data_IF_648979253401
#
_entry.id   IF_648979253401
#
_cell.length_a   1.000
_cell.length_b   1.000
_cell.length_c   1.000
_cell.angle_alpha   90.00
_cell.angle_beta   90.00
_cell.angle_gamma   90.00
#
_symmetry.space_group_name_H-M   'P 1'
#
loop_
_entity.id
_entity.type
_entity.pdbx_description
1 polymer ?
#
# COMPACT_ATOMS: atom_id res chain seq x y z
N UNK A 1 -14.50 8.88 11.24
CA UNK A 1 -16.06 9.69 10.33
C UNK A 1 -15.58 10.32 9.35
N UNK A 2 -15.79 10.07 8.26
CA UNK A 2 -15.62 10.40 6.34
C UNK A 2 -17.06 11.26 6.69
N UNK A 3 -17.12 12.53 6.14
CA UNK A 3 -17.94 13.10 5.41
C UNK A 3 -17.92 13.83 4.44
N UNK A 4 -18.84 13.49 3.24
CA UNK A 4 -18.64 13.91 1.92
C UNK A 4 -19.78 14.93 1.79
N UNK A 5 -19.42 16.19 1.57
CA UNK A 5 -20.15 17.29 1.04
C UNK A 5 -20.41 17.34 -0.50
N UNK A 6 -21.70 16.56 -0.85
CA UNK A 6 -22.10 16.61 -2.15
C UNK A 6 -22.46 18.02 -2.69
N UNK A 7 -22.40 18.61 -2.37
CA UNK A 7 -22.22 20.51 -3.06
C UNK A 7 -21.01 21.07 -3.03
N UNK A 8 -20.17 21.29 -2.35
CA UNK A 8 -19.05 21.69 -2.38
C UNK A 8 -18.06 21.01 -2.93
N UNK A 9 -18.33 19.61 -3.09
CA UNK A 9 -17.16 18.09 -2.99
C UNK A 9 -16.29 18.52 -2.47
N UNK A 10 -16.23 18.24 -1.44
CA UNK A 10 -15.16 18.49 -0.12
C UNK A 10 -15.41 17.25 0.96
N UNK A 11 -14.25 16.72 0.84
CA UNK A 11 -14.68 15.34 2.44
C UNK A 11 -13.82 16.04 3.81
N UNK A 12 -14.63 15.95 4.87
CA UNK A 12 -14.19 16.19 6.19
C UNK A 12 -13.89 14.86 6.68
N UNK A 13 -12.63 14.64 7.51
CA UNK A 13 -12.53 13.36 7.83
C UNK A 13 -12.29 13.57 9.37
N UNK A 14 -12.73 12.71 10.48
CA UNK A 14 -12.92 12.62 11.75
C UNK A 14 -12.41 11.62 12.60
N UNK A 15 -10.86 11.61 12.84
CA UNK A 15 -9.63 10.76 13.18
C UNK A 15 -9.94 10.96 14.74
N UNK A 16 -10.24 10.16 15.81
CA UNK A 16 -10.38 9.57 16.78
C UNK A 16 -9.30 8.95 16.88
N UNK A 17 -8.15 9.52 18.10
CA UNK A 17 -6.90 9.39 18.33
C UNK A 17 -7.27 7.42 19.36
N UNK A 18 -6.74 6.30 18.26
CA UNK A 18 -6.85 5.24 19.70
C UNK A 18 -6.58 5.17 21.10
N UNK A 19 -6.60 3.70 21.61
CA UNK A 19 -6.27 3.30 22.79
C UNK A 19 -4.90 3.83 23.07
N UNK A 20 -4.48 3.65 24.25
CA UNK A 20 -3.10 3.69 24.48
C UNK A 20 -2.58 2.44 25.02
N UNK A 21 -0.94 1.73 24.68
CA UNK A 21 -0.55 0.51 24.47
C UNK A 21 0.86 0.65 25.53
N UNK A 22 0.75 -0.06 26.36
CA UNK A 22 1.44 -0.68 26.86
C UNK A 22 2.53 -1.01 26.25
N UNK A 23 3.83 -1.17 26.70
CA UNK A 23 4.84 -2.41 26.21
C UNK A 23 4.79 -3.81 26.24
N UNK A 24 4.39 -3.64 27.49
CA UNK A 24 3.50 -5.28 28.16
C UNK A 24 2.51 -5.66 27.04
N UNK A 25 1.43 -4.95 26.73
CA UNK A 25 0.27 -5.63 25.69
C UNK A 25 1.14 -5.35 24.76
N UNK A 26 1.71 -4.87 23.88
CA UNK A 26 2.62 -4.65 22.64
C UNK A 26 3.25 -6.05 22.74
N UNK A 27 4.00 -6.57 23.85
CA UNK A 27 5.00 -8.21 23.55
C UNK A 27 4.23 -9.34 23.67
N UNK A 28 2.66 -8.70 24.64
CA UNK A 28 1.53 -9.60 23.97
C UNK A 28 1.07 -9.74 22.86
N UNK A 29 0.98 -8.92 22.10
CA UNK A 29 0.80 -8.99 20.95
C UNK A 29 1.61 -9.88 19.94
N UNK A 30 2.92 -9.26 20.32
CA UNK A 30 4.11 -9.85 19.04
C UNK A 30 3.95 -11.19 19.45
N UNK A 31 4.18 -12.05 20.64
CA UNK A 31 3.89 -13.71 21.00
C UNK A 31 2.53 -13.72 19.73
N UNK A 32 1.65 -13.39 20.10
CA UNK A 32 0.52 -13.67 18.89
C UNK A 32 0.64 -13.81 17.73
N UNK A 33 1.43 -12.65 17.34
CA UNK A 33 1.62 -12.42 16.17
C UNK A 33 2.75 -13.23 15.06
N UNK A 34 3.71 -13.77 16.13
CA UNK A 34 5.23 -14.65 15.89
C UNK A 34 4.14 -16.08 14.99
N UNK A 35 2.79 -15.91 15.85
CA UNK A 35 2.59 -17.47 16.09
C UNK A 35 1.61 -17.71 14.74
N UNK A 36 1.01 -16.59 14.01
CA UNK A 36 0.00 -16.24 13.11
C UNK A 36 0.79 -16.17 12.18
N UNK A 37 2.03 -15.74 11.93
CA UNK A 37 3.07 -14.88 10.87
C UNK A 37 3.08 -16.90 10.16
N UNK A 38 3.54 -17.78 11.15
CA UNK A 38 4.00 -18.91 10.73
C UNK A 38 3.24 -19.70 9.69
N UNK A 39 1.79 -19.19 9.65
CA UNK A 39 0.82 -19.99 8.99
C UNK A 39 0.64 -18.54 7.71
N UNK A 40 0.88 -17.49 7.40
CA UNK A 40 0.59 -16.43 6.36
C UNK A 40 1.85 -17.00 5.03
N UNK A 41 0.87 -16.48 3.88
CA UNK A 41 1.61 -16.50 2.68
C UNK A 41 1.98 -15.02 2.86
N UNK A 42 1.52 -14.08 2.64
CA UNK A 42 1.81 -12.39 2.81
C UNK A 42 1.61 -12.03 4.15
N UNK A 43 1.97 -11.26 4.63
CA UNK A 43 1.34 -10.10 5.58
C UNK A 43 1.64 -9.01 4.87
N UNK A 44 0.47 -7.87 5.62
CA UNK A 44 0.19 -6.65 5.17
C UNK A 44 -0.19 -5.50 6.54
N UNK A 45 0.45 -5.05 6.66
CA UNK A 45 0.55 -4.29 7.54
C UNK A 45 0.05 -2.38 7.39
N UNK A 46 -1.58 -2.06 7.62
CA UNK A 46 -1.73 -0.57 7.22
C UNK A 46 -2.32 0.17 8.34
N UNK A 47 -2.09 1.23 7.96
CA UNK A 47 -2.60 2.52 8.97
C UNK A 47 -1.78 2.70 10.05
N UNK A 48 -2.44 3.58 10.95
CA UNK A 48 -1.16 3.99 12.78
C UNK A 48 -1.57 2.84 13.45
N UNK A 49 -0.06 3.26 14.57
CA UNK A 49 -0.14 2.70 15.54
C UNK A 49 -1.15 2.77 17.06
N UNK A 50 -1.32 1.94 17.60
CA UNK A 50 -1.84 2.77 19.07
C UNK A 50 -0.96 3.84 19.50
N UNK A 51 -1.57 4.65 20.42
CA UNK A 51 -0.80 5.87 21.41
C UNK A 51 -0.12 4.68 22.42
N UNK A 52 1.25 4.77 23.05
CA UNK A 52 2.49 4.66 23.83
C UNK A 52 3.39 3.76 22.56
N UNK A 53 2.82 3.69 21.39
CA UNK A 53 3.70 2.86 20.43
C UNK A 53 4.53 4.02 19.49
N UNK A 54 5.70 3.65 18.96
CA UNK A 54 6.24 4.58 18.17
C UNK A 54 6.79 3.87 16.70
N UNK A 55 7.06 4.42 16.25
CA UNK A 55 7.95 3.61 14.42
C UNK A 55 8.66 2.18 14.82
N UNK A 56 9.19 2.27 15.43
CA UNK A 56 9.63 0.87 16.24
C UNK A 56 8.94 -0.27 15.81
N UNK A 57 7.70 0.01 16.67
CA UNK A 57 6.40 -1.04 16.15
C UNK A 57 6.51 -1.62 14.99
N UNK A 58 6.73 -1.03 13.84
CA UNK A 58 6.30 -1.51 12.64
C UNK A 58 7.65 -2.23 12.18
N UNK A 59 9.00 -1.56 12.51
CA UNK A 59 10.30 -2.26 12.34
C UNK A 59 9.98 -4.15 13.20
N UNK A 60 9.49 -4.06 14.70
CA UNK A 60 9.63 -5.08 15.40
C UNK A 60 8.72 -6.34 14.26
N UNK A 61 7.60 -5.86 13.76
CA UNK A 61 6.56 -6.77 13.26
C UNK A 61 7.59 -7.01 11.53
N UNK A 62 7.84 -6.11 11.09
CA UNK A 62 8.60 -6.33 9.73
C UNK A 62 10.03 -7.60 9.86
N UNK A 63 10.56 -7.26 10.83
CA UNK A 63 11.30 -8.12 11.49
C UNK A 63 11.30 -9.84 11.66
N UNK A 64 9.90 -9.61 12.53
CA UNK A 64 9.61 -11.37 12.57
C UNK A 64 9.08 -11.95 11.70
N UNK A 65 8.56 -10.87 10.40
CA UNK A 65 7.75 -12.12 9.49
C UNK A 65 8.85 -11.78 8.34
N UNK A 66 10.28 -11.22 8.32
CA UNK A 66 11.30 -11.64 7.57
C UNK A 66 11.87 -12.33 8.05
N UNK A 67 11.99 -12.80 9.42
CA UNK A 67 12.84 -14.13 9.76
C UNK A 67 11.91 -15.41 9.61
N UNK A 68 10.81 -14.96 9.39
CA UNK A 68 9.60 -16.24 8.83
C UNK A 68 10.17 -16.69 7.39
N UNK A 69 10.51 -15.76 6.59
CA UNK A 69 10.38 -15.72 5.20
C UNK A 69 9.39 -15.32 4.28
N UNK A 70 8.37 -14.41 5.09
CA UNK A 70 7.44 -14.25 4.27
C UNK A 70 7.30 -12.61 3.78
N UNK A 71 6.80 -12.49 2.67
CA UNK A 71 6.64 -11.21 1.94
C UNK A 71 6.02 -10.29 2.94
N UNK A 72 6.32 -8.96 3.50
CA UNK A 72 5.45 -8.19 4.02
C UNK A 72 5.30 -6.67 2.95
N UNK A 73 4.16 -6.31 3.34
CA UNK A 73 4.03 -5.25 3.21
C UNK A 73 3.55 -4.15 3.86
N UNK A 74 4.01 -2.80 3.66
CA UNK A 74 3.58 -1.95 4.84
C UNK A 74 3.05 -0.81 4.22
N UNK A 75 1.88 -0.40 4.23
CA UNK A 75 0.80 0.74 4.04
C UNK A 75 0.46 1.69 5.23
N UNK A 76 1.39 2.54 5.06
CA UNK A 76 1.57 3.57 6.48
C UNK A 76 2.05 4.91 6.15
N UNK A 77 1.95 6.24 7.04
CA UNK A 77 2.20 7.51 6.75
C UNK A 77 2.92 8.10 7.46
N UNK A 78 4.00 9.25 6.88
CA UNK A 78 4.64 10.24 7.55
C UNK A 78 6.26 9.52 8.85
N UNK A 79 6.24 9.80 9.68
CA UNK A 79 6.92 9.03 10.13
C UNK A 79 7.14 7.53 10.38
N UNK A 80 5.57 6.85 10.57
CA UNK A 80 6.04 5.37 10.39
C UNK A 80 6.31 4.82 9.41
N UNK A 81 6.40 5.74 8.52
CA UNK A 81 6.52 4.99 6.96
C UNK A 81 8.07 5.30 6.60
N UNK A 82 8.45 6.31 7.32
CA UNK A 82 9.95 6.40 7.31
C UNK A 82 11.08 5.45 8.41
N UNK A 83 10.16 5.19 9.48
CA UNK A 83 10.95 4.41 10.24
C UNK A 83 10.63 3.11 9.96
N UNK A 84 9.28 2.32 9.06
CA UNK A 84 9.15 1.17 8.70
C UNK A 84 9.85 0.57 7.28
N UNK A 85 10.49 1.69 6.70
CA UNK A 85 11.52 1.44 5.03
C UNK A 85 12.88 1.27 6.00
N UNK A 86 13.18 1.93 7.21
CA UNK A 86 14.82 1.20 7.66
C UNK A 86 14.92 -0.16 7.97
N UNK A 87 13.39 -1.12 8.28
CA UNK A 87 13.42 -2.52 8.49
C UNK A 87 13.42 -3.49 6.48
N UNK A 88 13.57 -2.32 5.98
CA UNK A 88 13.49 -2.94 4.47
C UNK A 88 12.16 -3.94 4.11
N UNK A 89 10.72 -3.92 4.34
CA UNK A 89 9.97 -4.67 4.28
C UNK A 89 9.76 -5.01 2.30
N UNK A 90 9.01 -5.80 2.04
CA UNK A 90 9.11 -6.45 0.51
C UNK A 90 8.58 -5.68 -0.08
N UNK A 91 7.27 -4.87 0.49
CA UNK A 91 6.63 -3.79 -0.23
C UNK A 91 6.17 -3.14 0.51
N UNK A 92 6.06 -1.19 -0.03
CA UNK A 92 5.55 -0.09 0.09
C UNK A 92 4.51 0.26 -0.62
N UNK A 93 3.93 1.16 -0.60
CA UNK A 93 2.95 1.87 -1.25
C UNK A 93 2.63 2.90 -0.84
N UNK A 94 3.76 4.25 -1.20
CA UNK A 94 3.54 5.60 -1.07
C UNK A 94 2.37 6.68 -1.99
N UNK A 95 1.66 7.31 -1.80
CA UNK A 95 1.16 8.16 -2.52
C UNK A 95 2.18 8.88 -2.87
N UNK A 96 1.87 10.09 -3.65
CA UNK A 96 2.93 11.00 -4.52
C UNK A 96 2.99 12.39 -3.33
N UNK A 97 2.24 12.50 -2.90
CA UNK A 97 2.45 13.13 -1.52
C UNK A 97 3.39 12.43 -0.18
N UNK A 98 3.22 11.46 0.07
CA UNK A 98 4.25 10.44 0.72
C UNK A 98 5.80 10.34 0.13
N UNK A 99 5.63 10.08 -1.02
CA UNK A 99 6.84 9.91 -1.63
C UNK A 99 7.77 11.23 -1.61
N UNK A 100 7.17 12.16 -2.09
CA UNK A 100 7.78 13.92 -1.88
C UNK A 100 8.07 13.91 -0.08
N UNK A 101 7.17 13.56 0.74
CA UNK A 101 7.78 13.84 2.34
C UNK A 101 8.58 13.22 2.32
N UNK A 102 9.38 11.88 2.17
CA UNK A 102 10.26 10.38 2.39
C UNK A 102 11.66 10.77 1.34
N UNK A 103 11.84 11.57 0.52
CA UNK A 103 12.65 11.84 -0.08
C UNK A 103 13.03 13.23 -0.29
N UNK A 104 12.06 14.48 -0.21
CA UNK A 104 12.44 15.48 -0.56
C UNK A 104 12.37 16.02 -1.89
N UNK A 105 12.09 15.07 -2.48
CA UNK A 105 11.90 15.61 -3.98
C UNK A 105 10.54 16.22 -4.65
N UNK A 106 10.31 16.66 -5.67
CA UNK A 106 9.44 17.74 -6.17
C UNK A 106 8.42 16.16 -6.55
N UNK A 107 8.48 15.37 -7.49
CA UNK A 107 7.62 14.66 -7.84
C UNK A 107 6.64 15.05 -8.87
N UNK A 108 7.13 16.12 -9.63
CA UNK A 108 6.27 16.86 -10.59
C UNK A 108 5.81 16.22 -12.04
N UNK A 109 7.01 15.31 -12.70
CA UNK A 109 6.94 14.36 -13.58
C UNK A 109 7.10 12.90 -13.14
N UNK A 110 6.94 12.11 -14.10
CA UNK A 110 7.25 10.39 -13.69
C UNK A 110 8.41 10.31 -13.76
N UNK A 111 9.42 11.24 -14.04
CA UNK A 111 10.84 10.49 -13.67
C UNK A 111 11.82 11.43 -12.34
N UNK A 112 10.81 11.94 -11.95
CA UNK A 112 10.89 12.61 -10.33
C UNK A 112 10.38 11.63 -9.62
N UNK A 113 9.02 11.08 -10.21
CA UNK A 113 8.65 9.74 -9.12
C UNK A 113 9.75 8.38 -9.38
N UNK A 114 10.24 7.97 -10.78
CA UNK A 114 11.09 7.01 -10.55
C UNK A 114 12.45 7.19 -9.96
N UNK A 115 12.82 8.15 -9.48
CA UNK A 115 14.25 8.51 -8.94
C UNK A 115 13.55 8.70 -7.89
N UNK A 116 12.55 9.11 -6.79
CA UNK A 116 12.12 8.82 -5.52
C UNK A 116 12.25 7.81 -5.08
N UNK A 117 11.30 6.73 -6.00
CA UNK A 117 11.29 5.65 -5.93
C UNK A 117 12.28 4.72 -5.87
N UNK A 118 13.02 4.75 -6.60
CA UNK A 118 14.82 4.41 -6.77
C UNK A 118 15.49 4.22 -5.62
N UNK A 119 15.39 5.51 -5.12
CA UNK A 119 16.15 6.05 -3.93
C UNK A 119 15.68 5.21 -2.58
N UNK A 120 14.23 4.78 -2.52
CA UNK A 120 13.37 4.20 -1.22
C UNK A 120 14.25 2.71 -1.77
N UNK A 121 13.71 1.96 -3.23
CA UNK A 121 14.34 0.89 -3.25
C UNK A 121 15.28 0.11 -3.22
N UNK A 122 16.65 1.44 -3.23
CA UNK A 122 18.22 0.87 -2.70
C UNK A 122 18.29 1.07 -1.11
N UNK A 123 17.49 1.63 -0.53
CA UNK A 123 17.43 1.26 1.25
C UNK A 123 17.11 -0.38 1.45
N UNK A 124 16.95 -1.36 0.54
CA UNK A 124 16.70 -2.50 0.46
C UNK A 124 15.04 -3.08 0.74
N UNK A 125 14.02 -2.28 0.29
CA UNK A 125 12.66 -2.13 -0.11
C UNK A 125 12.41 -2.87 -1.23
N UNK A 126 12.15 -4.29 -1.45
CA UNK A 126 11.87 -4.72 -2.81
C UNK A 126 11.26 -4.42 -3.77
N UNK A 127 9.85 -3.65 -3.15
CA UNK A 127 8.92 -3.03 -4.25
C UNK A 127 8.70 -1.79 -3.83
N UNK A 128 8.72 -1.06 -4.35
CA UNK A 128 7.82 0.48 -4.01
C UNK A 128 6.96 0.77 -5.15
N UNK A 129 6.04 0.90 -4.79
CA UNK A 129 4.50 1.23 -5.67
C UNK A 129 4.32 2.32 -5.84
N UNK A 130 3.81 3.28 -6.74
CA UNK A 130 3.93 4.51 -6.13
C UNK A 130 1.98 4.69 -6.82
N UNK A 131 1.40 5.09 -6.04
CA UNK A 131 -0.12 5.08 -6.40
C UNK A 131 -0.16 6.82 -6.76
N UNK A 132 -0.92 6.76 -8.39
CA UNK A 132 -1.20 8.26 -8.75
C UNK A 132 -2.50 8.26 -9.14
N UNK A 133 -3.39 8.44 -8.61
CA UNK A 133 -4.47 8.34 -8.67
C UNK A 133 -5.27 7.47 -9.43
N UNK A 134 -6.00 8.54 -10.57
CA UNK A 134 -6.56 8.12 -11.81
C UNK A 134 -5.56 8.10 -12.52
N UNK A 135 -4.64 8.28 -12.66
CA UNK A 135 -3.10 7.84 -13.55
C UNK A 135 -2.45 6.91 -13.26
N UNK A 136 -2.76 5.71 -12.62
CA UNK A 136 -2.50 4.37 -12.36
C UNK A 136 -1.52 4.41 -11.67
N UNK A 137 -0.84 3.66 -11.34
CA UNK A 137 0.51 3.22 -10.71
C UNK A 137 1.29 3.23 -10.91
N UNK A 138 3.10 3.39 -10.28
CA UNK A 138 4.06 2.85 -10.99
C UNK A 138 4.63 2.29 -9.81
N UNK A 139 5.44 1.54 -10.03
CA UNK A 139 6.37 0.21 -9.27
C UNK A 139 8.01 0.42 -9.79
N UNK A 140 8.89 0.28 -8.75
CA UNK A 140 10.29 -0.27 -9.18
C UNK A 140 10.34 -1.01 -8.17
N UNK A 141 11.24 -2.30 -8.78
CA UNK A 141 11.42 -3.38 -8.62
C UNK A 141 12.62 -4.80 -8.72
N UNK A 142 13.34 -5.57 -8.09
CA UNK A 142 14.46 -5.98 -8.99
C UNK A 142 13.62 -6.60 -10.41
N UNK A 143 12.96 -6.93 -10.67
CA UNK A 143 12.38 -6.65 -12.26
C UNK A 143 12.27 -5.66 -13.47
N UNK A 144 12.63 -4.57 -12.46
CA UNK A 144 12.39 -3.10 -13.22
C UNK A 144 11.48 -2.56 -12.86
N UNK A 145 11.65 -1.36 -13.85
CA UNK A 145 10.48 -0.17 -13.39
C UNK A 145 9.37 -0.32 -14.45
N UNK A 146 8.01 -0.44 -14.11
CA UNK A 146 6.74 -0.82 -14.29
C UNK A 146 5.49 0.32 -14.42
N UNK A 147 4.99 0.49 -15.37
CA UNK A 147 3.64 1.68 -14.91
C UNK A 147 2.41 1.24 -15.27
N UNK A 148 1.60 0.96 -15.01
CA UNK A 148 0.01 0.11 -14.57
C UNK A 148 -1.00 1.33 -15.24
N UNK A 149 -1.43 1.59 -16.35
CA UNK A 149 -2.60 2.82 -16.51
C UNK A 149 -4.13 1.98 -16.74
N UNK A 150 -4.50 2.81 -15.56
CA UNK A 150 -6.31 1.79 -15.64
C UNK A 150 -7.29 2.78 -16.53
N UNK A 151 -8.27 2.30 -17.03
CA UNK A 151 -9.11 2.87 -18.27
C UNK A 151 -10.20 3.88 -17.41
N UNK A 152 -10.59 4.85 -17.73
CA UNK A 152 -11.26 6.01 -17.42
C UNK A 152 -12.89 5.14 -16.87
N UNK A 153 -13.18 5.17 -15.30
CA UNK A 153 -13.94 4.98 -14.94
C UNK A 153 -14.70 5.83 -14.16
N UNK A 154 -16.16 5.21 -13.85
CA UNK A 154 -17.20 6.17 -13.38
C UNK A 154 -16.81 5.95 -11.91
N UNK A 155 -15.76 7.00 -10.78
CA UNK A 155 -15.51 6.79 -9.65
C UNK A 155 -16.34 6.85 -8.54
N UNK A 156 -17.35 6.27 -7.96
CA UNK A 156 -18.24 7.00 -6.93
C UNK A 156 -17.62 6.81 -5.54
N UNK A 157 -16.20 5.93 -5.21
CA UNK A 157 -16.15 6.38 -4.14
C UNK A 157 -14.99 5.88 -4.06
N UNK A 158 -13.54 6.91 -3.31
CA UNK A 158 -12.12 6.44 -3.44
C UNK A 158 -11.47 6.09 -2.30
N UNK A 159 -12.04 6.02 -1.49
CA UNK A 159 -11.88 5.68 0.04
C UNK A 159 -11.31 4.01 0.39
N UNK A 160 -10.74 3.58 0.85
CA UNK A 160 -10.62 2.22 0.64
C UNK A 160 -9.67 1.84 -1.04
N UNK A 161 -9.78 2.33 -1.61
CA UNK A 161 -8.88 2.30 -3.03
C UNK A 161 -7.57 1.82 -2.57
N UNK A 162 -6.72 2.48 -1.65
CA UNK A 162 -5.45 1.84 -1.34
C UNK A 162 -5.56 0.70 -1.21
N UNK A 163 -6.25 0.18 0.24
CA UNK A 163 -6.42 -0.72 0.78
C UNK A 163 -7.01 -1.81 -0.04
N UNK A 164 -7.68 -1.57 -1.11
CA UNK A 164 -7.65 -2.84 -1.99
C UNK A 164 -6.65 -2.73 -3.60
N UNK A 165 -5.69 -1.98 -3.41
CA UNK A 165 -4.73 -2.43 -3.89
C UNK A 165 -3.39 -2.57 -3.38
N UNK A 166 -3.49 -2.85 -2.24
CA UNK A 166 -2.50 -3.64 -1.46
C UNK A 166 -2.99 -4.96 -0.85
N UNK A 167 -4.55 -5.57 -1.35
CA UNK A 167 -4.93 -6.27 -0.77
C UNK A 167 -4.76 -7.18 -2.35
N UNK A 168 -4.37 -6.36 -3.39
CA UNK A 168 -4.53 -6.76 -5.14
C UNK A 168 -2.87 -7.12 -5.06
N UNK A 169 -1.91 -6.58 -3.96
CA UNK A 169 -0.51 -6.53 -4.25
C UNK A 169 -0.13 -8.09 -3.57
N UNK A 170 -1.00 -8.17 -2.03
CA UNK A 170 -0.59 -9.22 -1.14
C UNK A 170 -1.08 -10.70 -1.85
N UNK A 171 -2.74 -10.35 -2.94
CA UNK A 171 -2.73 -11.49 -3.19
C UNK A 171 -1.80 -11.89 -4.54
N UNK A 172 -1.04 -11.25 -5.19
CA UNK A 172 -0.10 -11.24 -6.53
C UNK A 172 0.96 -12.04 -5.82
N UNK A 173 1.45 -11.44 -4.48
CA UNK A 173 2.57 -12.31 -3.99
C UNK A 173 2.58 -13.07 -3.27
N UNK A 174 1.49 -13.58 -2.66
CA UNK A 174 1.23 -14.86 -2.27
C UNK A 174 0.84 -16.09 -3.06
N UNK A 175 0.66 -15.64 -4.77
CA UNK A 175 -0.03 -16.46 -5.87
C UNK A 175 1.55 -16.93 -6.39
N UNK A 176 3.05 -15.81 -5.74
CA UNK A 176 4.14 -15.61 -6.76
C UNK A 176 4.24 -14.62 -8.28
N UNK A 177 3.36 -14.24 -8.64
CA UNK A 177 3.42 -13.32 -10.25
C UNK A 177 4.27 -12.53 -10.37
N UNK A 178 4.51 -12.50 -11.18
CA UNK A 178 5.46 -11.25 -11.63
C UNK A 178 4.73 -10.08 -11.08
N UNK A 179 5.87 -9.05 -11.38
CA UNK A 179 5.47 -7.51 -10.69
C UNK A 179 4.31 -7.18 -11.64
N UNK A 180 4.39 -7.25 -13.32
CA UNK A 180 3.68 -6.76 -13.82
C UNK A 180 2.30 -7.17 -13.36
N UNK A 181 2.27 -8.71 -13.45
CA UNK A 181 0.81 -9.63 -13.75
C UNK A 181 -0.12 -8.81 -11.84
N UNK A 182 1.06 -8.66 -11.13
CA UNK A 182 0.67 -8.48 -9.81
C UNK A 182 -0.09 -6.53 -9.68
N UNK A 183 0.70 -5.57 -10.50
CA UNK A 183 0.29 -4.12 -10.58
C UNK A 183 -0.94 -4.52 -11.52
N UNK A 184 -0.87 -5.28 -12.62
CA UNK A 184 -2.46 -5.70 -13.69
C UNK A 184 -3.47 -5.90 -12.39
N UNK A 185 -3.59 -7.24 -11.53
CA UNK A 185 -4.24 -7.62 -10.57
C UNK A 185 -4.61 -6.22 -9.58
N UNK A 186 -3.88 -5.58 -8.71
CA UNK A 186 -4.08 -4.92 -8.01
C UNK A 186 -4.37 -3.42 -8.04
N UNK A 187 -4.42 -2.62 -9.52
CA UNK A 187 -4.75 -1.46 -10.28
C UNK A 187 -6.32 -2.66 -10.76
N UNK A 188 -6.92 -3.95 -10.84
CA UNK A 188 -7.91 -3.73 -11.34
C UNK A 188 -8.97 -4.06 -10.03
N UNK A 189 -8.39 -4.52 -9.80
CA UNK A 189 -9.25 -4.63 -7.87
C UNK A 189 -9.52 -3.30 -6.93
N UNK A 190 -8.17 -2.44 -7.44
CA UNK A 190 -8.30 -1.08 -6.90
C UNK A 190 -9.34 -0.26 -7.77
N UNK A 191 -9.82 -0.31 -9.25
CA UNK A 191 -10.15 0.36 -9.74
C UNK A 191 -11.67 0.11 -9.99
N UNK A 192 -12.41 -1.39 -9.35
CA UNK A 192 -13.77 -1.57 -9.15
C UNK A 192 -14.12 -1.54 -7.85
N UNK A 193 -13.17 -1.05 -7.05
CA UNK A 193 -13.37 -0.54 -5.43
C UNK A 193 -13.91 0.43 -5.35
N UNK A 194 -13.34 1.57 -6.55
CA UNK A 194 -13.69 3.02 -6.88
C UNK A 194 -14.92 3.07 -7.10
N UNK A 195 -15.61 1.84 -7.84
CA UNK A 195 -17.08 1.91 -8.61
C UNK A 195 -18.20 2.05 -7.90
N UNK A 196 -17.78 1.59 -6.49
CA UNK A 196 -18.85 1.25 -5.47
C UNK A 196 -19.12 2.31 -4.34
N UNK A 197 -20.11 2.65 -3.87
CA UNK A 197 -20.20 3.27 -2.55
C UNK A 197 -19.77 2.66 -1.00
N UNK A 198 -19.63 1.28 -1.07
CA UNK A 198 -18.74 1.19 0.24
C UNK A 198 -17.32 1.16 -0.14
N UNK A 199 -16.97 1.33 1.13
CA UNK A 199 -15.59 1.45 1.00
C UNK A 199 -14.73 0.16 1.51
N UNK A 200 -13.83 -0.03 0.33
CA UNK A 200 -13.04 -1.51 0.32
C UNK A 200 -13.82 -2.62 -0.45
N UNK A 201 -15.02 -2.34 -0.92
CA UNK A 201 -15.72 -3.44 -1.03
C UNK A 201 -15.73 -3.63 -2.61
N UNK A 202 -15.62 -4.52 -3.67
CA UNK A 202 -15.97 -4.56 -5.23
C UNK A 202 -16.70 -5.78 -5.21
N UNK A 203 -16.87 -6.32 -7.10
CA UNK A 203 -17.54 -6.88 -7.09
C UNK A 203 -16.80 -7.26 -8.36
N UNK A 204 -16.96 -8.87 -8.23
CA UNK A 204 -15.66 -9.79 -9.14
C UNK A 204 -16.00 -9.56 -10.34
N UNK A 205 -17.25 -9.57 -11.17
CA UNK A 205 -17.45 -9.07 -12.67
C UNK A 205 -16.92 -7.64 -12.80
N UNK A 206 -16.30 -6.81 -12.33
CA UNK A 206 -16.22 -5.37 -12.43
C UNK A 206 -14.75 -5.35 -12.55
N UNK A 207 -14.01 -6.33 -11.66
CA UNK A 207 -12.53 -7.11 -11.61
C UNK A 207 -12.53 -7.38 -12.89
N UNK A 208 -12.89 -8.43 -13.29
CA UNK A 208 -12.34 -9.24 -14.18
C UNK A 208 -12.83 -8.27 -15.79
N UNK A 209 -13.87 -7.53 -15.70
CA UNK A 209 -14.46 -6.85 -16.78
C UNK A 209 -12.81 -5.53 -17.54
N UNK A 210 -12.16 -5.37 -15.99
CA UNK A 210 -11.37 -4.02 -15.89
C UNK A 210 -9.87 -4.72 -15.97
N UNK A 211 -9.85 -6.41 -15.60
CA UNK A 211 -8.42 -7.06 -15.65
C UNK A 211 -7.75 -6.65 -17.10
N UNK A 212 -8.42 -7.02 -18.49
CA UNK A 212 -8.25 -7.23 -19.08
C UNK A 212 -7.48 -5.72 -19.81
N UNK A 213 -7.83 -4.72 -19.79
CA UNK A 213 -8.21 -3.46 -20.02
C UNK A 213 -7.12 -2.55 -19.36
N UNK A 214 -6.59 -3.52 -17.93
CA UNK A 214 -5.35 -2.11 -17.46
C UNK A 214 -3.91 -2.72 -18.42
N UNK A 215 -3.18 -1.85 -18.87
CA UNK A 215 -2.40 -1.98 -19.50
C UNK A 215 -0.68 -1.34 -18.77
N UNK A 216 -0.31 -2.37 -18.81
CA UNK A 216 1.01 -2.50 -17.45
C UNK A 216 2.36 -2.53 -18.39
N UNK A 217 3.44 -1.50 -18.88
CA UNK A 217 4.58 -1.32 -19.34
C UNK A 217 5.89 -1.19 -18.86
N UNK A 218 6.78 -1.31 -19.64
CA UNK A 218 8.04 -1.51 -18.53
C UNK A 218 8.50 -0.23 -19.12
N UNK A 219 9.17 0.30 -18.17
CA UNK A 219 9.98 1.51 -18.87
C UNK A 219 11.28 1.45 -18.58
#
# INVERSE_FOLDING_TARGET
INIWDEVNKVQTEFLEPGFTLTEEDFAGFEEKFCNLVKEAKVVAMSGSVPKGLDGTAYQRLIKIVKEAGIPVILDTSGKLLEMGIEAAPTMIKPNIDEIRMLTGKKCDNIQDIIDAAKEIHAKGVEIVAVSLGADGSLAVGNEGIFRALVPRINAVNTVGCGDSMIAGFALGLSRRLSLPETMKLASAISAAAAMREETGFFVMEDMEKLLPQIEVTKL
#
